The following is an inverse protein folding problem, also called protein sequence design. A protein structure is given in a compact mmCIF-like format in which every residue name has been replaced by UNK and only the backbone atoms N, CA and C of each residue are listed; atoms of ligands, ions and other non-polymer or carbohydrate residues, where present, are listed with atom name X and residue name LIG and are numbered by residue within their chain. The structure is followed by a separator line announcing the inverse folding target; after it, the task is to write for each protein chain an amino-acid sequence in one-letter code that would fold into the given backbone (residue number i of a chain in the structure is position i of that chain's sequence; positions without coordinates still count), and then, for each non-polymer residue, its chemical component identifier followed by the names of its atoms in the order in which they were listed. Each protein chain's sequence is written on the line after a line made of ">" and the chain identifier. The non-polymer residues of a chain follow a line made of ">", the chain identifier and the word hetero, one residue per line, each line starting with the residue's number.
data_IF_823086677180
#
_entry.id   IF_823086677180
#
_cell.length_a   1.000
_cell.length_b   1.000
_cell.length_c   1.000
_cell.angle_alpha   90.00
_cell.angle_beta   90.00
_cell.angle_gamma   90.00
#
_symmetry.space_group_name_H-M   'P 1'
#
loop_
_entity.id
_entity.type
_entity.pdbx_description
1 polymer ?
#
# COMPACT_ATOMS: atom_id res chain seq x y z
N UNK A 1 13.30 -13.49 -7.95
CA UNK A 1 12.80 -12.13 -8.12
C UNK A 1 13.49 -11.01 -7.26
N UNK A 2 14.31 -9.78 -7.85
CA UNK A 2 14.65 -9.17 -6.57
C UNK A 2 13.65 -8.14 -6.32
N UNK A 3 13.88 -8.02 -5.15
CA UNK A 3 13.02 -6.52 -4.41
C UNK A 3 14.21 -5.26 -3.68
N UNK A 4 13.27 -4.12 -4.52
CA UNK A 4 14.41 -3.19 -3.60
C UNK A 4 13.73 -2.97 -2.44
N UNK A 5 14.38 -2.87 -1.61
CA UNK A 5 14.05 -2.35 -0.10
C UNK A 5 13.84 -0.59 -0.19
N UNK A 6 12.61 -0.62 -0.25
CA UNK A 6 12.64 1.06 0.30
C UNK A 6 12.16 1.42 1.49
N UNK A 7 11.41 1.09 2.77
CA UNK A 7 11.67 1.46 3.71
C UNK A 7 10.94 -0.23 4.05
N UNK A 8 11.44 0.02 5.84
CA UNK A 8 11.27 -1.23 6.16
C UNK A 8 11.61 -1.11 8.23
N UNK A 9 9.86 -0.69 8.47
CA UNK A 9 10.39 -0.91 9.99
C UNK A 9 8.84 -1.67 10.81
N UNK A 10 8.77 -1.16 12.39
CA UNK A 10 8.14 -2.03 12.61
C UNK A 10 6.63 -2.05 12.43
N UNK A 11 6.40 -0.76 11.73
CA UNK A 11 4.82 -0.34 11.24
C UNK A 11 4.41 -0.63 9.92
N UNK A 12 5.74 -0.60 8.67
CA UNK A 12 5.40 -1.03 7.47
C UNK A 12 6.70 -1.59 6.89
N UNK A 13 6.87 -2.74 5.57
CA UNK A 13 7.84 -2.00 4.80
C UNK A 13 7.07 -1.80 3.52
N UNK A 14 7.89 -1.36 2.31
CA UNK A 14 7.66 -0.60 1.25
C UNK A 14 9.14 -1.33 0.19
N UNK A 15 8.69 -2.03 -0.84
CA UNK A 15 9.46 -2.82 -1.50
C UNK A 15 8.95 -2.42 -2.83
N UNK A 16 9.85 -2.65 -3.71
CA UNK A 16 9.60 -2.58 -5.36
C UNK A 16 9.98 -3.77 -6.36
N UNK A 17 10.03 -4.04 -6.84
CA UNK A 17 9.93 -5.03 -8.02
C UNK A 17 9.93 -3.92 -9.61
N UNK A 18 11.43 -4.28 -10.12
CA UNK A 18 11.71 -2.93 -11.39
C UNK A 18 11.30 -4.44 -12.58
N UNK A 19 11.72 -5.58 -11.95
CA UNK A 19 10.95 -6.67 -13.28
C UNK A 19 9.51 -6.82 -13.40
N UNK A 20 8.86 -6.74 -12.88
CA UNK A 20 7.40 -6.71 -12.68
C UNK A 20 6.90 -5.51 -12.46
N UNK A 21 7.61 -4.59 -12.45
CA UNK A 21 6.96 -3.17 -11.98
C UNK A 21 5.49 -3.31 -11.34
N UNK A 22 6.04 -3.56 -10.08
CA UNK A 22 5.06 -3.77 -8.91
C UNK A 22 5.67 -3.43 -7.61
N UNK A 23 4.86 -2.35 -6.65
CA UNK A 23 5.15 -1.49 -5.48
C UNK A 23 4.96 -3.10 -4.41
N UNK A 24 5.28 -3.40 -3.30
CA UNK A 24 4.56 -4.28 -2.26
C UNK A 24 4.48 -3.26 -0.82
N UNK A 25 3.60 -2.78 0.18
CA UNK A 25 3.31 -2.81 0.55
C UNK A 25 3.17 -3.46 2.11
N UNK A 26 3.49 -3.61 3.07
CA UNK A 26 3.08 -4.06 4.07
C UNK A 26 2.61 -3.30 4.94
N UNK A 27 1.54 -3.51 6.02
CA UNK A 27 0.72 -1.99 7.07
C UNK A 27 1.15 -2.97 8.39
N UNK A 28 1.48 -2.58 9.27
CA UNK A 28 1.50 -3.30 10.49
C UNK A 28 1.50 -2.65 11.79
N UNK A 29 0.46 -3.35 12.33
CA UNK A 29 -0.34 -2.78 13.93
C UNK A 29 -1.27 -1.73 13.85
N UNK A 30 -1.02 -0.77 14.35
CA UNK A 30 -1.55 0.33 14.85
C UNK A 30 -0.34 1.36 14.74
N UNK A 31 -0.97 2.20 13.91
CA UNK A 31 0.01 3.69 14.03
C UNK A 31 -0.67 4.64 14.96
N UNK A 32 -0.23 5.21 15.83
CA UNK A 32 -0.79 6.28 16.74
C UNK A 32 -0.75 7.77 16.28
N UNK A 33 -0.13 7.99 15.32
CA UNK A 33 0.11 9.50 15.12
C UNK A 33 1.18 9.30 13.66
N UNK A 34 1.29 10.17 12.60
CA UNK A 34 2.23 10.45 11.36
C UNK A 34 3.27 10.79 11.90
N UNK A 35 3.90 10.79 13.00
CA UNK A 35 4.89 10.97 13.56
C UNK A 35 6.19 10.02 13.81
N UNK A 36 5.29 8.63 13.78
CA UNK A 36 5.37 7.37 14.55
C UNK A 36 6.29 6.76 12.86
N UNK A 37 5.72 7.30 12.04
CA UNK A 37 6.16 7.05 10.19
C UNK A 37 6.59 8.36 9.55
N UNK A 38 7.71 9.34 10.04
CA UNK A 38 7.93 10.21 9.52
C UNK A 38 8.44 9.96 7.77
N UNK A 39 8.73 8.96 7.20
CA UNK A 39 9.61 9.23 6.39
C UNK A 39 8.59 8.62 5.05
N UNK A 40 7.48 8.10 5.48
CA UNK A 40 6.30 7.53 4.91
C UNK A 40 6.33 8.04 3.24
N UNK A 41 6.02 9.02 3.50
CA UNK A 41 5.28 9.70 2.05
C UNK A 41 6.24 10.14 1.01
N UNK A 42 7.52 10.43 1.85
CA UNK A 42 9.42 10.25 0.91
C UNK A 42 9.53 9.26 0.62
N UNK A 43 9.39 7.91 1.68
CA UNK A 43 9.71 6.79 0.66
C UNK A 43 8.87 5.77 -0.11
N UNK A 44 7.65 6.76 -0.32
CA UNK A 44 6.77 6.78 -1.41
C UNK A 44 6.99 7.03 -2.82
N UNK A 45 7.42 8.16 -2.59
CA UNK A 45 8.02 9.15 -3.72
C UNK A 45 9.24 8.52 -4.12
N UNK A 46 9.95 8.20 -3.10
CA UNK A 46 11.29 7.59 -3.57
C UNK A 46 11.07 6.13 -4.42
N UNK A 47 9.96 5.63 -4.10
CA UNK A 47 9.63 4.23 -4.52
C UNK A 47 9.15 4.32 -6.03
N UNK A 48 7.86 5.28 -6.18
CA UNK A 48 7.57 5.10 -7.41
C UNK A 48 8.73 5.34 -8.82
N UNK A 49 9.50 6.49 -7.88
CA UNK A 49 10.61 7.31 -9.25
C UNK A 49 11.27 5.28 -9.55
N UNK A 50 11.11 4.22 -9.21
CA UNK A 50 11.85 3.29 -9.56
C UNK A 50 10.76 2.39 -10.77
N UNK A 51 9.13 2.75 -10.88
CA UNK A 51 8.19 2.22 -11.10
C UNK A 51 8.19 3.40 -12.57
N UNK A 52 7.39 2.09 -13.59
CA UNK A 52 6.84 3.03 -14.58
C UNK A 52 5.63 2.87 -14.49
N UNK A 53 4.82 3.82 -15.27
CA UNK A 53 3.01 4.16 -15.36
C UNK A 53 3.06 3.06 -15.84
N UNK A 54 1.69 2.25 -14.87
CA UNK A 54 0.90 0.99 -15.33
C UNK A 54 1.47 0.27 -14.36
N UNK A 55 2.31 0.54 -13.25
CA UNK A 55 2.61 -0.27 -12.07
C UNK A 55 1.61 -0.44 -11.24
N UNK A 56 1.94 -2.13 -10.59
CA UNK A 56 0.78 -2.55 -9.67
C UNK A 56 1.19 -2.16 -8.53
N UNK A 57 0.37 -2.73 -7.36
CA UNK A 57 0.56 -2.41 -6.03
C UNK A 57 0.24 -3.68 -5.01
N UNK A 58 0.50 -4.70 -4.44
CA UNK A 58 -0.21 -5.51 -3.49
C UNK A 58 0.62 -4.87 -1.97
N UNK A 59 -0.89 -4.81 -1.22
CA UNK A 59 -1.04 -4.12 0.02
C UNK A 59 -1.06 -5.19 0.89
N UNK A 60 -0.50 -5.47 2.13
CA UNK A 60 -0.43 -6.78 2.87
C UNK A 60 -1.19 -5.71 3.99
N UNK A 61 -2.00 -5.55 4.36
CA UNK A 61 -2.99 -5.29 5.65
C UNK A 61 -3.29 -6.10 6.64
N UNK A 62 -3.06 -7.36 6.45
CA UNK A 62 -3.41 -8.74 7.26
C UNK A 62 -3.20 -8.40 8.35
N UNK A 63 -2.33 -7.74 9.15
CA UNK A 63 -1.90 -7.29 10.40
C UNK A 63 -1.90 -5.49 10.87
N UNK A 64 -2.57 -4.84 10.20
CA UNK A 64 -2.97 -3.76 10.41
C UNK A 64 -4.27 -3.47 11.38
N UNK A 65 -4.29 -2.74 12.46
CA UNK A 65 -5.35 -2.51 13.25
C UNK A 65 -6.01 -0.95 12.43
N UNK A 66 -7.22 -0.48 13.11
CA UNK A 66 -7.45 0.44 12.87
C UNK A 66 -6.84 2.02 13.64
N UNK A 67 -6.50 2.45 12.21
CA UNK A 67 -5.58 3.70 12.26
C UNK A 67 -6.22 5.00 12.69
N UNK A 68 -5.47 5.94 13.48
CA UNK A 68 -6.59 7.34 14.13
C UNK A 68 -6.51 8.57 12.61
N UNK A 69 -7.34 9.44 12.55
CA UNK A 69 -7.78 10.17 11.63
C UNK A 69 -7.14 10.95 10.84
N UNK A 70 -5.55 11.21 11.39
CA UNK A 70 -4.38 12.14 11.40
C UNK A 70 -3.46 10.80 10.49
N UNK A 71 -3.31 9.78 10.49
CA UNK A 71 -3.29 8.02 9.94
C UNK A 71 -3.46 8.17 8.58
N UNK A 72 -5.24 8.01 8.72
CA UNK A 72 -6.02 7.74 7.69
C UNK A 72 -5.80 8.89 6.10
N UNK A 73 -5.33 10.07 6.97
CA UNK A 73 -5.02 11.32 5.83
C UNK A 73 -3.46 11.01 5.26
N UNK A 74 -2.78 10.76 6.05
CA UNK A 74 -1.59 10.11 5.51
C UNK A 74 -1.27 8.85 4.56
N UNK A 75 -2.34 7.98 4.58
CA UNK A 75 -3.04 6.81 3.92
C UNK A 75 -3.48 7.17 2.16
N UNK A 76 -4.24 8.67 2.74
CA UNK A 76 -4.92 9.23 1.34
C UNK A 76 -3.83 9.96 0.66
N UNK A 77 -2.62 10.41 1.30
CA UNK A 77 -1.74 11.19 0.76
C UNK A 77 -1.06 10.17 0.01
N UNK A 78 -0.75 9.00 0.90
CA UNK A 78 -0.14 7.59 0.03
C UNK A 78 -0.62 7.68 -0.95
N UNK A 79 -1.80 7.63 -1.38
CA UNK A 79 -2.79 6.71 -2.76
C UNK A 79 -2.46 7.62 -3.89
N UNK A 80 -2.77 9.20 -3.44
CA UNK A 80 -2.67 10.13 -4.39
C UNK A 80 -1.04 10.05 -4.86
N UNK A 81 -0.24 9.98 -4.31
CA UNK A 81 0.80 9.52 -5.11
C UNK A 81 0.84 8.18 -6.20
N UNK A 82 0.83 7.62 -5.56
CA UNK A 82 0.56 6.11 -6.23
C UNK A 82 -0.79 6.65 -7.49
N UNK A 83 -1.16 7.68 -7.23
CA UNK A 83 -2.17 7.50 -8.46
C UNK A 83 -1.65 8.67 -9.85
N UNK A 84 -1.36 9.47 -9.11
CA UNK A 84 -0.25 10.48 -9.78
C UNK A 84 1.18 9.59 -10.94
N UNK A 85 1.52 8.97 -9.75
CA UNK A 85 2.49 8.10 -10.48
C UNK A 85 2.19 7.06 -11.91
N UNK A 86 0.89 6.86 -11.79
CA UNK A 86 0.29 6.02 -12.90
C UNK A 86 -0.05 4.35 -12.24
N UNK A 87 -0.48 3.99 -11.30
CA UNK A 87 -1.00 2.84 -10.51
C UNK A 87 -1.86 2.27 -11.37
N UNK A 88 -2.21 1.38 -11.94
CA UNK A 88 -3.49 0.10 -12.94
C UNK A 88 -4.12 -0.58 -12.07
N UNK A 89 -3.46 -0.98 -11.11
CA UNK A 89 -4.10 -1.96 -10.09
C UNK A 89 -3.37 -2.45 -8.99
N UNK A 90 -4.26 -2.29 -8.03
CA UNK A 90 -4.19 -2.45 -6.79
C UNK A 90 -4.72 -3.85 -6.14
N UNK A 91 -4.08 -4.64 -5.14
CA UNK A 91 -4.77 -6.04 -4.60
C UNK A 91 -4.08 -5.40 -2.98
N UNK A 92 -5.54 -5.68 -1.88
CA UNK A 92 -5.29 -5.56 -0.67
C UNK A 92 -5.62 -6.61 -0.36
N UNK A 93 -4.85 -7.16 0.77
CA UNK A 93 -4.96 -8.43 1.50
C UNK A 93 -5.12 -7.99 3.06
N UNK A 94 -6.63 -8.13 3.03
CA UNK A 94 -7.54 -7.83 4.40
C UNK A 94 -7.85 -9.22 5.05
N UNK A 95 -7.72 -9.33 6.68
CA UNK A 95 -7.97 -10.45 7.19
C UNK A 95 -8.90 -10.34 8.51
N UNK A 96 -9.16 -8.39 9.15
CA UNK A 96 -9.97 -7.67 9.78
C UNK A 96 -11.31 -7.03 9.15
N UNK A 97 -12.34 -7.19 9.30
CA UNK A 97 -13.03 -6.61 9.09
C UNK A 97 -13.34 -5.07 9.34
N UNK A 98 -12.67 -4.96 10.45
CA UNK A 98 -12.57 -3.18 10.79
C UNK A 98 -11.64 -2.64 10.01
N UNK A 99 -10.46 -3.01 9.54
CA UNK A 99 -9.73 -2.56 9.14
C UNK A 99 -9.96 -2.41 7.51
N UNK A 100 -10.97 -3.87 6.64
CA UNK A 100 -11.01 -3.57 5.88
C UNK A 100 -12.04 -2.45 5.21
N UNK A 101 -13.01 -2.45 6.28
CA UNK A 101 -13.95 -1.07 6.39
C UNK A 101 -13.54 0.49 6.14
N UNK A 102 -12.09 0.46 7.04
CA UNK A 102 -11.65 1.83 7.06
C UNK A 102 -10.20 1.59 5.56
N UNK A 103 -9.88 1.20 4.96
CA UNK A 103 -9.10 1.11 3.69
C UNK A 103 -10.25 1.05 2.64
N UNK A 104 -11.52 0.34 2.94
CA UNK A 104 -12.50 0.18 1.69
C UNK A 104 -12.88 2.25 1.69
N UNK A 105 -13.23 2.34 3.01
CA UNK A 105 -13.41 4.34 2.73
C UNK A 105 -12.05 5.14 1.90
N UNK A 106 -11.10 5.00 2.53
CA UNK A 106 -9.75 5.38 2.12
C UNK A 106 -9.69 5.25 0.53
N UNK A 107 -9.95 4.06 0.46
CA UNK A 107 -9.94 3.89 -1.53
C UNK A 107 -11.67 4.62 -1.97
N UNK A 108 -12.68 4.38 -1.45
CA UNK A 108 -13.04 5.56 -2.09
C UNK A 108 -13.63 6.73 -2.40
N UNK A 109 -12.95 7.64 -1.05
CA UNK A 109 -11.94 8.52 -1.08
C UNK A 109 -11.31 9.27 -2.43
N UNK A 110 -10.43 8.11 -2.71
CA UNK A 110 -8.99 8.52 -3.41
C UNK A 110 -9.56 8.31 -4.56
N UNK A 111 -10.32 7.30 -5.16
CA UNK A 111 -11.20 6.28 -6.22
C UNK A 111 -9.69 5.69 -6.37
N UNK A 112 -9.35 5.00 -5.50
CA UNK A 112 -7.80 3.74 -5.40
C UNK A 112 -8.68 2.33 -6.02
N UNK A 113 -7.92 1.83 -7.21
CA UNK A 113 -8.30 1.02 -8.47
C UNK A 113 -7.47 -0.35 -7.42
N UNK A 114 -8.62 -0.42 -6.29
CA UNK A 114 -8.52 -1.76 -5.52
C UNK A 114 -8.94 -3.12 -5.77
N UNK A 115 -8.97 -4.20 -5.26
CA UNK A 115 -9.41 -5.21 -5.07
C UNK A 115 -9.29 -6.00 -3.99
N UNK A 116 -10.01 -6.30 -2.82
CA UNK A 116 -9.89 -7.30 -1.76
C UNK A 116 -9.33 -9.08 -1.82
N UNK A 117 -8.33 -9.20 -1.12
CA UNK A 117 -8.28 -10.82 -1.21
C UNK A 117 -7.82 -10.82 0.47
N UNK A 118 -7.98 -12.31 0.06
CA UNK A 118 -7.38 -13.22 1.51
C UNK A 118 -5.98 -13.69 1.45
N UNK A 119 -5.71 -14.12 0.55
CA UNK A 119 -4.22 -14.68 0.36
C UNK A 119 -3.84 -13.88 -0.65
N UNK A 120 -1.88 -13.92 -0.38
CA UNK A 120 -1.10 -13.00 -1.30
C UNK A 120 -1.08 -14.00 -2.11
N UNK A 121 -1.37 -15.51 -2.18
CA UNK A 121 -1.38 -16.42 -3.98
C UNK A 121 -2.67 -15.34 -4.60
N UNK A 122 -3.57 -15.07 -4.02
CA UNK A 122 -4.83 -14.71 -4.84
C UNK A 122 -4.30 -13.64 -5.30
N UNK A 123 -4.26 -12.46 -4.39
CA UNK A 123 -3.95 -11.54 -5.11
C UNK A 123 -2.25 -10.89 -6.06
N UNK A 124 -1.46 -11.93 -5.64
CA UNK A 124 -0.22 -12.18 -7.15
C UNK A 124 -0.89 -12.47 -8.51
N UNK A 125 -1.92 -13.70 -8.43
CA UNK A 125 -2.26 -14.23 -9.47
C UNK A 125 -3.23 -13.01 -10.00
N UNK A 126 -3.88 -12.29 -9.40
CA UNK A 126 -4.80 -11.07 -9.87
C UNK A 126 -3.91 -9.93 -10.79
N UNK A 127 -3.14 -9.64 -9.97
CA UNK A 127 -2.39 -8.79 -10.63
C UNK A 127 -1.30 -9.32 -11.59
N UNK A 128 -1.05 -10.36 -11.75
CA UNK A 128 -0.49 -10.99 -13.28
C UNK A 128 -1.32 -10.79 -14.43
N UNK A 129 -2.68 -10.92 -14.18
CA UNK A 129 -3.33 -10.95 -15.26
C UNK A 129 -3.41 -9.85 -16.28
#
# INVERSE_FOLDING_TARGET
>A
MSLIKIGDNKFYTISVSTEKNRAYLKIIGFWRAPEQVPDYINQWISGVSKLKKGFTLLTDASEMKTHPKEVVKLHEQAQAILLKAGVSKVAEILKDDVAEMQLNAVAKTTQFPKKNFRTAAEAEAWLDL
#
